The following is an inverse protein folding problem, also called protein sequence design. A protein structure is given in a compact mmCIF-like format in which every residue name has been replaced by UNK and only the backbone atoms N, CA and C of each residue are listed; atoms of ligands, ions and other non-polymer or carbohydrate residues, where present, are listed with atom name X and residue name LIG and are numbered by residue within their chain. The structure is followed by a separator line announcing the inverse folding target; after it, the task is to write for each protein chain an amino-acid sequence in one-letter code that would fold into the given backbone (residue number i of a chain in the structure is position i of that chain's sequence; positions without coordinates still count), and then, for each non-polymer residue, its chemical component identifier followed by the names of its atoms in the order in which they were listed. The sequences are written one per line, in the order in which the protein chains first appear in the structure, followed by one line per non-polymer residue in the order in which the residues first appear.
data_IF_669943935947
#
_entry.id   IF_669943935947
#
_cell.length_a   1.000
_cell.length_b   1.000
_cell.length_c   1.000
_cell.angle_alpha   90.00
_cell.angle_beta   90.00
_cell.angle_gamma   90.00
#
_symmetry.space_group_name_H-M   'P 1'
#
loop_
_entity.id
_entity.type
_entity.pdbx_description
1 polymer ?
#
# COMPACT_ATOMS: atom_id res chain seq x y z
N UNK A 1 -12.57 14.18 -9.35
CA UNK A 1 -13.31 14.85 -7.63
C UNK A 1 -14.63 14.52 -7.53
N UNK A 2 -15.54 14.30 -7.06
CA UNK A 2 -16.69 13.69 -6.63
C UNK A 2 -17.15 14.72 -5.35
N UNK A 3 -18.66 14.92 -5.80
CA UNK A 3 -19.73 15.61 -4.43
C UNK A 3 -19.84 15.13 -3.61
N UNK A 4 -19.82 13.36 -3.21
CA UNK A 4 -19.86 12.47 -2.16
C UNK A 4 -19.21 12.42 -1.28
N UNK A 5 -19.69 11.97 0.19
CA UNK A 5 -19.10 12.12 1.05
C UNK A 5 -18.25 10.78 1.01
N UNK A 6 -16.55 10.85 1.58
CA UNK A 6 -16.04 9.94 1.73
C UNK A 6 -16.51 7.79 2.34
N UNK A 7 -16.23 7.29 1.66
CA UNK A 7 -16.59 6.14 1.72
C UNK A 7 -15.96 5.32 2.59
N UNK A 8 -14.72 5.75 2.92
CA UNK A 8 -13.62 4.96 3.85
C UNK A 8 -12.36 5.84 3.65
N UNK A 9 -11.68 5.50 5.18
CA UNK A 9 -10.61 6.98 5.19
C UNK A 9 -9.38 5.43 4.89
N UNK A 10 -7.92 6.18 5.18
CA UNK A 10 -6.76 5.56 4.43
C UNK A 10 -6.76 3.98 4.86
N UNK A 11 -7.17 3.31 6.32
CA UNK A 11 -6.91 2.39 6.82
C UNK A 11 -8.27 1.11 6.08
N UNK A 12 -9.38 1.81 6.49
CA UNK A 12 -10.54 0.83 5.78
C UNK A 12 -10.87 0.57 4.56
N UNK A 13 -10.25 1.34 3.54
CA UNK A 13 -9.71 1.27 2.39
C UNK A 13 -9.54 -0.09 1.73
N UNK A 14 -8.60 -0.79 2.23
CA UNK A 14 -7.72 -1.87 2.61
C UNK A 14 -8.71 -3.17 2.51
N UNK A 15 -9.75 -3.23 3.72
CA UNK A 15 -10.93 -3.72 3.81
C UNK A 15 -11.90 -3.92 2.94
N UNK A 16 -11.93 -2.64 2.26
CA UNK A 16 -12.84 -2.47 1.09
C UNK A 16 -12.19 -2.98 -0.12
N UNK A 17 -11.27 -2.90 -0.45
CA UNK A 17 -9.82 -3.51 -1.69
C UNK A 17 -10.19 -5.11 -1.95
N UNK A 18 -9.77 -5.20 -0.06
CA UNK A 18 -9.71 -7.15 -0.46
C UNK A 18 -11.24 -7.68 -0.88
N UNK A 19 -12.31 -6.76 -0.65
CA UNK A 19 -13.72 -7.58 -0.90
C UNK A 19 -13.78 -7.52 -2.46
N UNK A 20 -13.08 -6.71 -3.12
CA UNK A 20 -13.71 -6.42 -4.40
C UNK A 20 -13.29 -7.72 -5.55
N UNK A 21 -13.57 -8.49 -5.98
CA UNK A 21 -13.53 -9.55 -7.37
C UNK A 21 -12.27 -9.26 -7.73
N UNK A 22 -11.34 -10.13 -7.72
CA UNK A 22 -10.13 -9.96 -8.20
C UNK A 22 -10.24 -10.26 -9.72
N UNK A 23 -11.22 -10.99 -10.12
CA UNK A 23 -11.46 -11.15 -11.56
C UNK A 23 -11.02 -12.58 -12.09
N UNK A 24 -10.87 -12.59 -13.20
CA UNK A 24 -10.90 -14.58 -13.84
C UNK A 24 -9.02 -14.07 -13.44
N UNK A 25 -8.22 -15.47 -12.35
CA UNK A 25 -6.93 -15.05 -12.48
C UNK A 25 -6.02 -15.29 -13.93
N UNK A 26 -6.22 -16.10 -15.31
CA UNK A 26 -5.64 -16.00 -16.44
C UNK A 26 -5.84 -14.52 -17.09
N UNK A 27 -6.79 -13.57 -16.65
CA UNK A 27 -7.03 -12.54 -16.99
C UNK A 27 -5.96 -11.31 -16.45
N UNK A 28 -6.11 -11.45 -15.20
CA UNK A 28 -5.12 -10.84 -14.56
C UNK A 28 -3.36 -11.13 -14.70
N UNK A 29 -3.42 -12.76 -14.65
CA UNK A 29 -1.82 -12.78 -15.36
C UNK A 29 -1.46 -12.35 -16.86
N UNK A 30 -2.44 -12.57 -17.69
CA UNK A 30 -1.95 -11.79 -19.32
C UNK A 30 -1.84 -10.48 -18.96
N UNK A 31 -3.00 -9.91 -18.30
CA UNK A 31 -2.36 -8.37 -18.33
C UNK A 31 -1.24 -8.05 -17.75
N UNK A 32 -1.08 -8.54 -16.72
CA UNK A 32 0.72 -8.29 -15.76
C UNK A 32 1.53 -8.77 -16.83
N UNK A 33 1.28 -9.70 -17.65
CA UNK A 33 2.76 -10.36 -18.46
C UNK A 33 2.92 -9.31 -20.02
N UNK A 34 1.18 -8.65 -20.41
CA UNK A 34 1.72 -7.93 -21.27
C UNK A 34 2.09 -6.55 -21.00
N UNK A 35 1.78 -5.68 -19.59
CA UNK A 35 2.23 -4.95 -19.14
C UNK A 35 4.33 -4.59 -18.71
N UNK A 36 4.56 -6.15 -18.72
CA UNK A 36 5.62 -6.34 -19.00
C UNK A 36 6.70 -6.05 -20.01
N UNK A 37 5.89 -6.78 -20.84
CA UNK A 37 6.28 -7.17 -22.28
C UNK A 37 6.66 -5.67 -23.15
N UNK A 38 5.41 -4.68 -22.38
CA UNK A 38 5.80 -2.95 -23.11
C UNK A 38 6.90 -2.28 -22.92
N UNK A 39 7.90 -2.46 -21.62
CA UNK A 39 8.84 -2.38 -21.40
C UNK A 39 10.05 -3.18 -22.27
N UNK A 40 11.10 -2.38 -23.27
CA UNK A 40 12.07 -2.53 -24.19
C UNK A 40 13.45 -3.25 -22.88
N UNK A 41 13.69 -3.34 -21.69
CA UNK A 41 14.15 -4.07 -20.65
C UNK A 41 13.78 -2.93 -19.19
N UNK A 42 14.53 -3.69 -18.32
CA UNK A 42 14.77 -3.69 -17.05
C UNK A 42 14.69 -1.43 -16.43
N UNK A 43 15.45 -1.46 -17.70
CA UNK A 43 15.93 0.12 -17.40
C UNK A 43 14.88 0.96 -18.13
N UNK A 44 14.34 0.54 -19.01
CA UNK A 44 12.92 1.53 -19.69
C UNK A 44 12.31 1.47 -18.50
N UNK A 45 11.59 0.37 -17.54
CA UNK A 45 10.80 0.62 -16.24
C UNK A 45 11.55 1.42 -14.80
N UNK A 46 12.81 1.76 -15.01
CA UNK A 46 13.41 2.11 -13.76
C UNK A 46 12.89 3.87 -14.40
N UNK A 47 13.58 4.16 -15.57
CA UNK A 47 13.09 5.57 -15.96
C UNK A 47 11.67 5.66 -15.69
N UNK A 48 11.03 4.84 -16.46
CA UNK A 48 9.43 5.94 -16.41
C UNK A 48 8.78 5.62 -14.80
N UNK A 49 9.27 5.00 -14.17
CA UNK A 49 8.74 5.06 -12.56
C UNK A 49 10.00 6.37 -12.12
N UNK A 50 10.62 6.83 -12.21
CA UNK A 50 11.43 7.97 -12.67
C UNK A 50 10.70 9.57 -13.00
N UNK A 51 9.79 9.12 -13.82
CA UNK A 51 9.42 10.20 -14.44
C UNK A 51 7.35 10.29 -13.87
N UNK A 52 6.95 9.23 -13.51
CA UNK A 52 6.13 9.32 -12.85
C UNK A 52 5.92 9.63 -11.26
N UNK A 53 7.27 9.45 -10.52
CA UNK A 53 7.72 9.31 -9.41
C UNK A 53 8.04 10.82 -9.04
N UNK A 54 8.66 11.58 -10.00
CA UNK A 54 8.98 13.18 -10.39
C UNK A 54 7.33 14.12 -10.62
N UNK A 55 6.39 13.15 -11.40
CA UNK A 55 5.37 14.09 -11.42
C UNK A 55 4.14 13.60 -10.53
N UNK A 56 4.10 12.78 -9.57
CA UNK A 56 3.40 12.40 -8.29
C UNK A 56 3.95 13.65 -7.17
N UNK A 57 5.30 13.59 -7.24
CA UNK A 57 6.14 14.37 -6.46
C UNK A 57 5.12 15.84 -6.36
N UNK A 58 5.32 17.03 -8.05
CA UNK A 58 4.80 17.93 -7.91
C UNK A 58 3.51 17.66 -8.19
N UNK A 59 2.68 16.95 -7.91
CA UNK A 59 0.60 16.82 -8.26
C UNK A 59 0.81 17.10 -6.67
N UNK A 60 1.48 15.93 -5.63
CA UNK A 60 0.97 16.01 -4.27
C UNK A 60 1.48 17.16 -3.69
N UNK A 61 2.33 17.92 -3.90
CA UNK A 61 2.60 18.98 -3.42
C UNK A 61 1.40 20.32 -3.36
N UNK A 62 0.48 20.02 -4.63
CA UNK A 62 -0.35 21.15 -5.16
C UNK A 62 -1.29 20.33 -5.08
N UNK A 63 -2.02 19.24 -5.01
CA UNK A 63 -3.34 18.51 -4.51
C UNK A 63 -4.24 19.29 -3.34
N UNK A 64 -5.26 20.08 -3.98
CA UNK A 64 -5.96 20.73 -3.12
C UNK A 64 -6.88 19.55 -2.36
N UNK A 65 -7.30 19.86 -0.94
CA UNK A 65 -8.15 19.08 -0.51
C UNK A 65 -9.66 19.06 -1.24
N UNK A 66 -10.14 17.80 -1.09
CA UNK A 66 -11.16 16.85 -2.05
C UNK A 66 -11.65 15.92 -1.49
N UNK A 67 -12.63 15.56 -2.58
CA UNK A 67 -13.12 13.79 -2.24
C UNK A 67 -12.75 13.43 -3.92
N UNK A 68 -11.98 11.93 -3.67
CA UNK A 68 -11.80 11.22 -5.29
C UNK A 68 -12.43 9.92 -4.97
N UNK A 69 -13.29 9.86 -6.36
CA UNK A 69 -13.72 8.09 -6.82
C UNK A 69 -12.69 7.50 -7.28
N UNK A 70 -12.52 6.55 -6.13
CA UNK A 70 -11.36 5.44 -6.42
C UNK A 70 -11.50 4.12 -6.47
N UNK A 71 -11.47 2.96 -7.26
CA UNK A 71 -11.59 1.84 -7.17
C UNK A 71 -12.74 1.34 -6.26
N UNK A 72 -14.63 2.29 -6.90
CA UNK A 72 -15.88 2.40 -6.21
C UNK A 72 -16.01 2.70 -4.95
N UNK A 73 -15.18 3.31 -4.43
CA UNK A 73 -14.86 3.98 -2.92
C UNK A 73 -14.53 5.81 -3.97
N UNK A 74 -15.07 6.50 -2.35
CA UNK A 74 -14.77 7.79 -2.32
C UNK A 74 -13.66 8.25 -1.32
N UNK A 75 -12.50 8.67 -1.67
CA UNK A 75 -11.71 9.04 -0.09
C UNK A 75 -11.40 10.62 -0.36
N UNK A 76 -10.72 10.75 0.86
CA UNK A 76 -10.38 12.35 0.98
C UNK A 76 -9.24 12.29 -0.28
N UNK A 77 -8.67 13.61 -0.03
CA UNK A 77 -6.97 14.05 -0.97
C UNK A 77 -5.86 12.88 -0.15
N UNK A 78 -6.08 13.04 1.07
CA UNK A 78 -5.21 13.15 2.29
C UNK A 78 -5.62 11.47 2.42
N UNK A 79 -6.26 10.72 2.82
CA UNK A 79 -6.58 9.37 2.93
C UNK A 79 -6.41 8.72 0.59
N UNK A 80 -6.37 9.36 -0.29
CA UNK A 80 -6.02 8.84 -1.58
C UNK A 80 -4.52 8.80 -1.38
N UNK A 81 -3.69 9.56 -0.51
CA UNK A 81 -2.49 9.77 -0.90
C UNK A 81 -1.65 9.17 0.40
N UNK A 82 -2.26 8.79 1.55
CA UNK A 82 -1.90 7.43 2.43
C UNK A 82 -2.16 6.44 1.48
N UNK A 83 -2.89 5.63 1.10
CA UNK A 83 -2.94 4.40 0.64
C UNK A 83 -1.92 4.13 -0.47
N UNK A 84 -1.29 5.27 -1.46
CA UNK A 84 -0.42 5.43 -2.43
C UNK A 84 0.76 4.97 -1.62
N UNK A 85 0.85 5.99 -0.08
CA UNK A 85 2.52 5.90 0.45
C UNK A 85 2.60 4.64 0.89
N UNK A 86 1.37 3.94 1.25
CA UNK A 86 1.58 2.55 1.95
C UNK A 86 1.84 1.91 1.12
N UNK A 87 0.79 1.39 0.22
CA UNK A 87 1.60 0.20 -1.17
C UNK A 87 2.52 0.87 -1.36
N UNK A 88 3.11 1.87 -1.64
CA UNK A 88 4.58 2.10 -2.19
C UNK A 88 5.80 1.71 -1.13
N UNK A 89 5.12 1.54 0.16
CA UNK A 89 6.27 1.12 1.35
C UNK A 89 6.43 0.00 1.37
N UNK A 90 5.20 -0.93 1.14
CA UNK A 90 4.81 -2.43 1.40
C UNK A 90 6.11 -3.04 -0.07
N UNK A 91 5.41 -2.17 -1.30
CA UNK A 91 6.13 -2.99 -2.34
C UNK A 91 7.97 -2.58 -2.56
N UNK A 92 8.17 -1.34 -1.72
CA UNK A 92 9.32 -1.23 -1.46
C UNK A 92 10.20 -2.35 -1.34
N UNK A 93 9.40 -2.77 -0.17
CA UNK A 93 10.02 -4.25 0.91
C UNK A 93 10.13 -5.21 -0.18
N UNK A 94 8.90 -5.32 -0.84
CA UNK A 94 8.81 -6.71 -1.86
C UNK A 94 10.02 -6.49 -2.98
N UNK A 95 10.48 -5.48 -3.13
CA UNK A 95 11.33 -4.89 -4.07
C UNK A 95 12.89 -6.31 -3.49
N UNK A 96 13.24 -6.21 -2.46
CA UNK A 96 14.22 -6.50 -1.73
C UNK A 96 15.61 -5.78 -2.19
N UNK A 97 15.63 -4.80 -2.56
CA UNK A 97 16.84 -3.64 -3.36
C UNK A 97 17.70 -3.77 -2.60
N UNK A 98 17.83 -4.13 -1.31
CA UNK A 98 18.97 -3.59 -0.39
C UNK A 98 18.72 -2.34 -0.08
N UNK A 99 17.66 -1.19 -0.33
CA UNK A 99 17.76 -0.06 -0.06
C UNK A 99 16.63 0.29 1.29
N UNK A 100 16.95 1.13 1.94
CA UNK A 100 15.86 1.42 3.37
C UNK A 100 14.41 2.38 2.76
N UNK A 101 13.49 2.03 2.70
CA UNK A 101 12.37 2.69 2.83
C UNK A 101 12.62 3.50 3.55
N UNK A 102 12.04 4.88 3.29
CA UNK A 102 11.17 6.15 4.42
C UNK A 102 10.84 6.10 5.42
N UNK A 103 11.17 6.47 6.76
CA UNK A 103 11.28 5.86 7.96
C UNK A 103 9.32 6.05 8.26
N UNK A 104 9.14 7.70 7.56
CA UNK A 104 7.30 8.01 7.54
C UNK A 104 6.53 7.14 6.82
N UNK A 105 6.92 6.71 5.70
CA UNK A 105 6.68 5.78 5.16
C UNK A 105 6.50 4.50 5.86
N UNK A 106 7.46 3.87 6.64
CA UNK A 106 6.84 2.78 7.09
C UNK A 106 5.91 2.90 8.43
N UNK A 107 6.32 4.06 9.39
CA UNK A 107 5.47 4.76 10.48
C UNK A 107 4.25 4.73 9.99
N UNK A 108 3.42 5.25 8.85
CA UNK A 108 2.68 5.14 7.85
C UNK A 108 1.78 3.64 7.83
N UNK A 109 2.57 3.00 7.07
CA UNK A 109 1.91 1.24 6.99
C UNK A 109 2.07 0.81 8.05
N UNK A 110 2.58 1.12 9.23
CA UNK A 110 2.23 0.20 10.49
C UNK A 110 0.95 0.70 11.30
N UNK A 111 1.00 2.27 11.09
CA UNK A 111 -0.38 2.93 11.95
C UNK A 111 -1.68 2.57 11.41
N UNK A 112 -1.19 2.17 9.78
CA UNK A 112 -2.73 1.59 8.81
C UNK A 112 -2.78 0.43 9.53
N UNK A 113 -1.31 -0.50 9.76
CA UNK A 113 -1.97 -2.26 10.10
C UNK A 113 -2.43 -1.85 11.69
N UNK A 114 -1.81 -1.07 12.23
CA UNK A 114 -2.47 -1.00 13.70
C UNK A 114 -3.94 -0.43 13.64
N UNK A 115 -4.78 0.31 13.10
CA UNK A 115 -5.88 0.81 12.44
C UNK A 115 -6.64 -0.10 12.28
N UNK A 116 -6.83 -1.30 11.23
CA UNK A 116 -6.91 -2.63 10.26
C UNK A 116 -7.14 -3.56 11.93
N UNK A 117 -5.94 -3.36 12.53
CA UNK A 117 -6.04 -4.53 13.74
C UNK A 117 -6.48 -4.48 14.61
N UNK A 118 -6.71 -3.23 15.04
CA UNK A 118 -7.59 -2.46 15.99
C UNK A 118 -7.27 -2.52 17.40
N UNK A 119 -5.36 -2.67 17.24
CA UNK A 119 -4.94 -2.46 18.71
C UNK A 119 -3.62 -2.05 17.70
N UNK A 120 -2.12 -1.99 18.92
CA UNK A 120 -1.03 -1.76 18.80
C UNK A 120 -0.25 -2.99 18.33
N UNK A 121 0.75 -2.47 17.53
CA UNK A 121 1.89 -3.64 17.66
C UNK A 121 2.63 -3.64 18.25
N UNK A 122 3.08 -4.65 18.72
CA UNK A 122 4.53 -4.72 19.51
C UNK A 122 5.32 -3.95 19.38
N UNK A 123 5.62 -2.89 20.45
CA UNK A 123 6.57 -1.71 20.88
C UNK A 123 7.93 -2.34 20.32
N UNK A 124 8.41 -3.35 21.06
CA UNK A 124 9.88 -4.19 20.29
C UNK A 124 10.30 -4.64 18.98
N UNK A 125 9.48 -4.30 18.17
CA UNK A 125 9.46 -4.21 16.59
C UNK A 125 10.00 -3.10 15.76
N UNK A 126 10.84 -3.42 15.50
CA UNK A 126 10.84 -2.79 14.01
C UNK A 126 9.92 -2.07 13.17
N UNK A 127 9.54 -0.70 12.55
CA UNK A 127 8.58 -0.67 11.96
C UNK A 127 8.90 -1.60 10.49
N UNK A 128 10.02 -2.00 9.89
CA UNK A 128 10.12 -2.94 8.81
C UNK A 128 9.36 -4.24 9.00
N UNK A 129 10.07 -4.35 10.53
CA UNK A 129 9.66 -5.77 10.83
C UNK A 129 7.81 -6.02 10.81
N UNK A 130 7.11 -4.66 11.45
CA UNK A 130 5.88 -5.09 12.05
C UNK A 130 5.45 -4.65 10.75
N UNK A 131 5.86 -4.20 9.80
CA UNK A 131 5.14 -4.09 8.68
C UNK A 131 5.44 -5.20 8.05
N UNK A 132 5.89 -6.05 7.93
CA UNK A 132 6.21 -6.96 7.06
C UNK A 132 5.71 -8.63 7.34
N UNK A 133 5.56 -8.44 8.90
CA UNK A 133 4.61 -9.44 9.60
C UNK A 133 2.99 -8.61 9.35
N UNK A 134 2.86 -7.92 9.79
CA UNK A 134 1.26 -7.55 9.31
C UNK A 134 0.34 -7.24 8.03
N UNK A 135 1.79 -7.26 6.95
CA UNK A 135 1.45 -7.46 5.88
C UNK A 135 1.61 -8.74 5.31
N UNK A 136 1.85 -10.11 5.55
CA UNK A 136 1.82 -11.12 5.27
C UNK A 136 2.81 -11.27 4.97
N UNK A 137 4.35 -11.20 4.81
CA UNK A 137 5.22 -10.82 3.73
C UNK A 137 6.29 -11.88 4.48
N UNK A 138 6.20 -12.10 5.90
CA UNK A 138 6.92 -12.71 7.04
C UNK A 138 5.98 -13.57 8.08
N UNK A 139 5.91 -14.70 8.83
CA UNK A 139 5.19 -15.12 9.77
C UNK A 139 5.36 -14.21 11.16
N UNK A 140 4.53 -14.43 11.61
CA UNK A 140 4.18 -13.89 12.99
C UNK A 140 5.52 -14.62 13.94
N UNK A 141 6.18 -13.85 14.60
CA UNK A 141 7.59 -14.20 15.76
C UNK A 141 6.87 -14.90 16.52
N UNK A 142 7.23 -15.45 17.39
CA UNK A 142 7.19 -16.32 19.19
C UNK A 142 6.50 -15.03 19.68
N UNK A 143 7.37 -13.68 19.73
CA UNK A 143 6.90 -12.43 20.84
C UNK A 143 5.61 -11.97 20.31
N UNK A 144 5.39 -12.07 18.86
CA UNK A 144 4.09 -11.65 18.29
C UNK A 144 2.89 -12.69 18.32
N UNK A 145 3.08 -14.17 19.08
CA UNK A 145 1.95 -15.04 19.12
C UNK A 145 0.60 -14.55 19.69
N UNK A 146 0.25 -13.56 20.06
CA UNK A 146 -0.91 -13.57 20.90
C UNK A 146 -1.77 -13.09 19.29
N UNK A 147 -1.02 -12.39 18.54
CA UNK A 147 -1.56 -11.85 17.32
C UNK A 147 -1.89 -12.90 16.43
N UNK A 148 -1.03 -14.48 16.11
CA UNK A 148 -1.06 -14.69 15.34
C UNK A 148 -2.31 -15.82 14.31
N UNK A 149 -2.92 -15.48 14.72
CA UNK A 149 -4.99 -15.45 14.63
C UNK A 149 -5.22 -14.17 14.10
N UNK A 150 -4.84 -13.13 13.79
CA UNK A 150 -5.50 -11.71 13.76
C UNK A 150 -4.42 -11.07 12.33
N UNK A 151 -3.21 -11.89 12.43
CA UNK A 151 -2.53 -11.19 10.91
C UNK A 151 -2.32 -12.21 10.10
N UNK A 152 -1.90 -11.87 8.59
CA UNK A 152 -1.51 -10.71 8.64
C UNK A 152 -3.55 -9.18 8.46
N UNK A 153 -3.44 -8.22 8.15
CA UNK A 153 -4.45 -7.23 8.21
C UNK A 153 -4.62 -6.47 6.93
N UNK A 154 -3.32 -7.09 6.10
CA UNK A 154 -3.25 -6.41 4.76
C UNK A 154 -2.67 -7.55 3.81
N UNK A 155 -3.19 -8.42 3.19
CA UNK A 155 -2.66 -9.05 2.55
C UNK A 155 -3.56 -9.93 1.64
#
# INVERSE_FOLDING_TARGET
RTGGPATVDAATYWTAFASLDEGDPVEVLLARRRRSDAYRGPASAVRELGDVGGTLRRICEDLPDGRHAFQGQVLTSGDLLATWAVETAVHHLDLLAGHPAPESALDLARRTCEALLGEPLPTGWADTDAVLVATGRVPVPDDGAALAGRLPVLG
#
